data_IF_316261774979
#
_entry.id   IF_316261774979
#
_cell.length_a   1.000
_cell.length_b   1.000
_cell.length_c   1.000
_cell.angle_alpha   90.00
_cell.angle_beta   90.00
_cell.angle_gamma   90.00
#
_symmetry.space_group_name_H-M   'P 1'
#
loop_
_entity.id
_entity.type
_entity.pdbx_description
1 polymer ?
#
# COMPACT_ATOMS: atom_id res chain seq x y z
N UNK A 1 -5.08 1.12 -14.49
CA UNK A 1 -5.39 0.17 -13.42
C UNK A 1 -5.75 0.71 -12.04
N UNK A 2 -6.92 -0.20 -11.46
CA UNK A 2 -6.95 0.69 -10.06
C UNK A 2 -6.95 -0.80 -8.92
N UNK A 3 -6.72 -0.59 -7.89
CA UNK A 3 -6.31 -1.93 -7.25
C UNK A 3 -6.25 -1.40 -5.37
N UNK A 4 -7.33 -1.76 -5.02
CA UNK A 4 -7.54 -1.61 -3.61
C UNK A 4 -7.14 -2.52 -2.42
N UNK A 5 -6.25 -1.80 -1.99
CA UNK A 5 -5.66 -2.71 -0.65
C UNK A 5 -5.83 -2.67 0.31
N UNK A 6 -6.47 -3.54 1.79
CA UNK A 6 -6.09 -3.52 3.10
C UNK A 6 -4.25 -3.75 3.69
N UNK A 7 -3.92 -2.89 4.10
CA UNK A 7 -3.04 -3.35 4.55
C UNK A 7 -2.52 -2.22 6.19
N UNK A 8 -1.47 -3.69 7.13
CA UNK A 8 -1.53 -3.20 8.59
C UNK A 8 -0.17 -2.20 7.99
N UNK A 9 0.76 -1.86 7.03
CA UNK A 9 1.49 -0.77 6.79
C UNK A 9 1.18 0.59 6.81
N UNK A 10 1.61 1.17 7.15
CA UNK A 10 1.62 3.00 7.51
C UNK A 10 1.46 3.26 6.38
N UNK A 11 0.10 4.47 6.32
CA UNK A 11 0.76 5.23 5.03
C UNK A 11 1.81 5.83 4.91
N UNK A 12 2.51 6.27 5.54
CA UNK A 12 4.04 6.98 5.77
C UNK A 12 4.85 5.93 5.10
N UNK A 13 4.83 4.44 5.54
CA UNK A 13 6.09 3.83 4.02
C UNK A 13 4.91 3.50 2.91
N UNK A 14 4.03 3.25 2.66
CA UNK A 14 3.21 2.97 1.51
C UNK A 14 3.33 4.20 0.92
N UNK A 15 3.73 5.64 1.69
CA UNK A 15 3.98 6.90 0.80
C UNK A 15 5.64 6.37 0.33
N UNK A 16 6.19 6.18 0.90
CA UNK A 16 7.65 5.88 0.27
C UNK A 16 7.86 4.91 -0.20
N UNK A 17 7.09 3.75 0.09
CA UNK A 17 7.38 2.45 -0.86
C UNK A 17 7.02 3.08 -2.57
N UNK A 18 5.97 4.00 -2.24
CA UNK A 18 5.48 4.57 -3.55
C UNK A 18 6.68 5.65 -4.27
N UNK A 19 6.97 5.79 -3.51
CA UNK A 19 8.46 6.93 -3.83
C UNK A 19 9.31 6.81 -4.44
N UNK A 20 9.15 7.21 -6.14
CA UNK A 20 9.96 5.99 -6.75
C UNK A 20 9.05 5.19 -7.73
N UNK A 21 8.35 4.99 -7.56
CA UNK A 21 6.80 4.23 -8.45
C UNK A 21 5.58 5.15 -8.65
N UNK A 22 5.98 5.98 -10.04
CA UNK A 22 4.64 6.83 -10.78
C UNK A 22 3.82 6.09 -10.53
N UNK A 23 2.89 6.34 -9.19
CA UNK A 23 1.60 5.84 -8.80
C UNK A 23 0.72 6.31 -8.46
N UNK A 24 -0.48 7.31 -8.45
CA UNK A 24 -0.98 7.71 -7.30
C UNK A 24 -1.91 6.35 -6.61
N UNK A 25 -1.25 7.36 -5.43
CA UNK A 25 -2.14 6.34 -3.86
C UNK A 25 -3.07 7.57 -3.40
N UNK A 26 -4.21 7.05 -2.97
CA UNK A 26 -5.16 7.36 -2.43
C UNK A 26 -5.28 6.71 -0.71
N UNK A 27 -5.72 7.07 -0.08
CA UNK A 27 -6.13 6.11 1.48
C UNK A 27 -7.57 6.61 1.63
N UNK A 28 -8.51 5.88 1.50
CA UNK A 28 -9.83 5.87 2.09
C UNK A 28 -10.43 5.61 3.33
N UNK A 29 -9.12 4.72 4.14
CA UNK A 29 -9.71 5.17 5.52
C UNK A 29 -9.03 3.92 6.14
N UNK A 30 -9.24 3.77 7.59
CA UNK A 30 -8.27 2.64 8.25
C UNK A 30 -9.40 1.99 9.07
N UNK A 31 -9.70 0.58 9.13
CA UNK A 31 -10.11 -0.22 9.56
C UNK A 31 -9.88 -0.31 11.20
N UNK A 32 -9.90 -0.85 12.36
CA UNK A 32 -9.29 -1.18 13.46
C UNK A 32 -9.77 -2.61 13.71
N UNK A 33 -9.35 -3.49 13.54
CA UNK A 33 -9.79 -5.28 13.72
C UNK A 33 -9.06 -5.62 15.12
N UNK A 34 -9.67 -5.44 16.11
CA UNK A 34 -9.11 -5.98 17.53
C UNK A 34 -7.75 -4.89 17.68
N UNK A 35 -6.71 -5.51 17.79
CA UNK A 35 -5.21 -5.07 18.13
C UNK A 35 -4.81 -4.36 16.38
N UNK A 36 -5.21 -4.57 15.22
CA UNK A 36 -4.29 -4.14 14.11
C UNK A 36 -5.34 -3.27 14.10
N UNK A 37 -4.76 -2.37 13.04
CA UNK A 37 -5.08 -1.08 12.41
C UNK A 37 -4.93 -1.54 10.90
N UNK A 38 -5.57 -1.81 10.16
CA UNK A 38 -5.73 -1.63 8.39
C UNK A 38 -6.32 -0.66 7.76
N UNK A 39 -5.19 0.08 7.39
CA UNK A 39 -5.17 0.81 6.32
C UNK A 39 -5.54 0.88 5.25
N UNK A 40 -6.85 1.22 4.51
CA UNK A 40 -7.64 0.67 3.05
C UNK A 40 -7.07 2.20 2.18
N UNK A 41 -6.40 1.74 1.20
CA UNK A 41 -5.86 2.44 0.10
C UNK A 41 -5.78 1.79 -1.23
N UNK A 42 -5.92 3.00 -1.99
CA UNK A 42 -6.77 2.68 -3.58
C UNK A 42 -5.25 3.24 -4.37
N UNK A 43 -4.93 2.52 -5.11
CA UNK A 43 -3.76 2.27 -5.92
C UNK A 43 -4.00 2.62 -7.59
N UNK A 44 -3.80 3.49 -8.29
CA UNK A 44 -3.67 3.88 -9.57
C UNK A 44 -2.63 3.99 -10.24
N UNK A 45 -2.93 3.25 -11.71
CA UNK A 45 -1.43 3.45 -12.24
C UNK A 45 -1.25 2.28 -13.17
N UNK A 46 -0.22 1.86 -13.61
CA UNK A 46 0.13 0.73 -14.71
C UNK A 46 0.18 -0.06 -14.04
N UNK A 47 -0.40 -1.70 -14.36
CA UNK A 47 0.30 -2.69 -13.63
C UNK A 47 1.18 -3.55 -13.66
N UNK A 48 1.79 -2.86 -14.44
CA UNK A 48 3.84 -3.45 -14.02
C UNK A 48 3.86 -2.49 -12.78
N UNK A 49 3.68 -1.64 -12.53
CA UNK A 49 4.47 -0.43 -11.01
C UNK A 49 3.31 -1.12 -10.43
N UNK A 50 2.20 -1.19 -10.01
CA UNK A 50 0.80 -1.89 -8.92
C UNK A 50 1.92 -2.99 -8.45
N UNK A 51 2.32 -4.62 -9.24
CA UNK A 51 3.07 -5.45 -9.51
C UNK A 51 4.01 -4.89 -8.69
N UNK A 52 5.10 -4.05 -8.92
CA UNK A 52 6.44 -4.21 -8.16
C UNK A 52 6.17 -3.11 -7.03
N UNK A 53 4.91 -2.52 -6.83
CA UNK A 53 5.13 -1.78 -5.54
C UNK A 53 4.08 -3.44 -4.56
N UNK A 54 3.43 -3.59 -5.15
CA UNK A 54 2.39 -5.12 -4.05
C UNK A 54 4.35 -6.14 -3.83
N UNK A 55 5.27 -6.15 -4.22
CA UNK A 55 6.48 -6.80 -4.19
C UNK A 55 7.03 -6.46 -3.34
N UNK A 56 7.47 -4.82 -3.37
CA UNK A 56 7.83 -4.06 -2.10
C UNK A 56 6.96 -3.75 -1.09
N UNK A 57 6.01 -4.13 -1.31
CA UNK A 57 4.56 -3.80 0.29
C UNK A 57 4.69 -5.12 0.68
N UNK A 58 5.33 -6.40 0.44
CA UNK A 58 5.64 -7.67 0.66
C UNK A 58 6.82 -7.73 1.33
N UNK A 59 7.96 -6.86 0.63
CA UNK A 59 9.23 -7.59 1.06
C UNK A 59 9.18 -6.34 2.58
N UNK A 60 8.38 -5.32 2.61
CA UNK A 60 8.72 -4.05 4.04
C UNK A 60 7.83 -5.00 5.19
N UNK A 61 6.69 -5.90 4.52
CA UNK A 61 6.29 -6.37 5.79
C UNK A 61 6.91 -7.96 6.43
N UNK A 62 7.89 -8.25 5.58
CA UNK A 62 8.73 -9.75 6.18
C UNK A 62 9.86 -9.37 6.80
N UNK A 63 10.94 -7.72 7.14
CA UNK A 63 11.43 -7.30 7.86
C UNK A 63 11.47 -6.71 8.49
N UNK A 64 10.38 -7.04 9.40
CA UNK A 64 10.07 -6.46 10.79
C UNK A 64 9.85 -7.84 11.49
#
# INVERSE_FOLDING_TARGET
MRAIIKTSISPQEIKDIAKGLNLSIKILGKEEIRIITLWKIEIEGEERKIKAFMKKLRMARAGG
#
